data_IF_747541529083
#
_entry.id   IF_747541529083
#
_cell.length_a   1.000
_cell.length_b   1.000
_cell.length_c   1.000
_cell.angle_alpha   90.00
_cell.angle_beta   90.00
_cell.angle_gamma   90.00
#
_symmetry.space_group_name_H-M   'P 1'
#
loop_
_entity.id
_entity.type
_entity.pdbx_description
1 polymer ?
#
# COMPACT_ATOMS: atom_id res chain seq x y z
N UNK A 1 7.27 41.84 5.41
CA UNK A 1 9.06 41.31 5.41
C UNK A 1 9.31 40.16 4.54
N UNK A 2 9.95 40.26 3.32
CA UNK A 2 10.18 39.29 2.50
C UNK A 2 11.32 38.22 3.43
N UNK A 3 10.77 37.09 3.85
CA UNK A 3 11.74 35.72 4.28
C UNK A 3 11.81 35.83 2.77
N UNK A 4 12.85 35.76 2.08
CA UNK A 4 14.09 35.38 1.11
C UNK A 4 14.82 34.04 1.72
N UNK A 5 13.96 32.82 1.37
CA UNK A 5 14.41 31.95 1.82
C UNK A 5 15.67 31.11 0.66
N UNK A 6 16.66 30.96 1.50
CA UNK A 6 18.22 30.79 0.79
C UNK A 6 17.78 29.69 0.02
N UNK A 7 19.21 29.32 -1.00
CA UNK A 7 18.96 28.43 -2.16
C UNK A 7 18.89 27.45 -1.21
N UNK A 8 19.49 27.05 -0.12
CA UNK A 8 19.75 25.99 0.48
C UNK A 8 18.55 25.22 1.23
N UNK A 9 17.97 26.24 1.57
CA UNK A 9 16.68 25.91 2.60
C UNK A 9 15.13 25.90 1.64
N UNK A 10 15.51 26.51 -0.04
CA UNK A 10 14.25 26.37 -0.62
C UNK A 10 14.77 24.37 -1.44
N UNK A 11 15.61 24.11 -1.33
CA UNK A 11 16.20 22.38 -1.99
C UNK A 11 15.36 21.35 -0.91
N UNK A 12 15.91 21.73 0.88
CA UNK A 12 15.37 21.43 1.70
C UNK A 12 14.08 20.86 1.78
N UNK A 13 13.18 22.49 1.60
CA UNK A 13 11.56 22.10 1.12
C UNK A 13 11.13 21.44 0.03
N UNK A 14 11.73 21.44 -1.44
CA UNK A 14 11.55 20.47 -2.50
C UNK A 14 11.91 19.09 -2.20
N UNK A 15 12.77 18.56 -1.02
CA UNK A 15 12.67 17.27 -0.72
C UNK A 15 12.31 16.99 0.24
N UNK A 16 11.76 17.92 1.50
CA UNK A 16 10.40 17.72 2.35
C UNK A 16 9.35 17.03 1.35
N UNK A 17 9.18 17.73 0.35
CA UNK A 17 7.92 18.21 -0.64
C UNK A 17 7.66 16.66 -1.45
N UNK A 18 8.92 16.50 -2.17
CA UNK A 18 8.88 15.08 -2.98
C UNK A 18 9.13 13.45 -1.82
N UNK A 19 9.23 13.34 -0.27
CA UNK A 19 9.16 12.76 0.52
C UNK A 19 7.66 12.50 0.61
N UNK A 20 7.40 13.76 1.26
CA UNK A 20 5.67 13.17 1.38
C UNK A 20 5.02 13.51 0.50
N UNK A 21 4.91 13.83 -0.63
CA UNK A 21 4.06 13.32 -2.07
C UNK A 21 4.50 11.86 -2.38
N UNK A 22 5.58 11.45 -2.25
CA UNK A 22 5.69 9.98 -2.37
C UNK A 22 4.86 9.66 -1.53
N UNK A 23 5.30 9.38 -0.14
CA UNK A 23 4.46 8.64 1.05
C UNK A 23 2.77 8.54 0.60
N UNK A 24 2.04 9.89 0.89
CA UNK A 24 0.82 10.24 0.49
C UNK A 24 0.35 9.53 -1.08
N UNK A 25 0.57 9.40 -1.99
CA UNK A 25 0.21 8.45 -3.29
C UNK A 25 1.14 7.52 -3.07
N UNK A 26 1.69 6.45 -2.28
CA UNK A 26 1.63 5.52 -2.23
C UNK A 26 1.09 4.56 -1.47
N UNK A 27 0.39 4.84 -0.11
CA UNK A 27 -0.69 4.99 1.02
C UNK A 27 -1.69 4.46 0.19
N UNK A 28 -2.08 5.95 -0.90
CA UNK A 28 -3.64 5.36 -1.85
C UNK A 28 -3.33 3.97 -2.38
N UNK A 29 -2.11 4.03 -3.15
CA UNK A 29 -1.91 3.02 -3.95
C UNK A 29 -1.80 1.81 -2.95
N UNK A 30 -1.37 1.69 -2.05
CA UNK A 30 -1.15 0.54 -1.12
C UNK A 30 -2.58 -0.10 -0.87
N UNK A 31 -3.99 0.95 -0.43
CA UNK A 31 -4.58 0.99 0.08
C UNK A 31 -5.51 0.09 -0.73
N UNK A 32 -5.63 0.15 -1.79
CA UNK A 32 -5.90 -0.60 -2.97
C UNK A 32 -5.37 -2.16 -3.29
N UNK A 33 -3.81 -1.90 -3.07
CA UNK A 33 -3.40 -3.46 -3.19
C UNK A 33 -3.47 -4.24 -2.00
N UNK A 34 -3.74 -3.57 -1.06
CA UNK A 34 -3.61 -4.47 0.46
C UNK A 34 -4.75 -5.25 0.34
N UNK A 35 -6.18 -5.12 -0.42
CA UNK A 35 -7.12 -5.94 -0.35
C UNK A 35 -6.46 -7.58 -1.02
N UNK A 36 -5.95 -7.26 -2.50
CA UNK A 36 -5.34 -8.41 -3.03
C UNK A 36 -4.89 -9.02 -2.28
N UNK A 37 -3.59 -7.78 -1.54
CA UNK A 37 -2.20 -9.10 -0.26
C UNK A 37 -3.25 -9.78 0.32
N UNK A 38 -3.56 -8.90 0.75
CA UNK A 38 -5.01 -9.92 2.09
C UNK A 38 -5.94 -11.55 1.16
N UNK A 39 -6.34 -10.88 0.06
CA UNK A 39 -6.64 -12.26 -0.46
C UNK A 39 -5.76 -13.09 -0.69
N UNK A 40 -4.95 -13.37 -1.38
CA UNK A 40 -3.64 -14.22 -1.49
C UNK A 40 -2.92 -14.99 -0.45
N UNK A 41 -2.87 -13.80 1.01
CA UNK A 41 -2.84 -14.68 2.25
C UNK A 41 -4.19 -15.30 2.93
N UNK A 42 -5.00 -14.74 2.45
CA UNK A 42 -6.19 -15.50 3.19
C UNK A 42 -6.48 -16.96 2.35
N UNK A 43 -6.52 -16.55 1.04
CA UNK A 43 -6.07 -18.40 0.19
C UNK A 43 -5.56 -19.15 0.70
N UNK A 44 -4.24 -18.62 1.01
CA UNK A 44 -3.25 -19.38 1.50
C UNK A 44 -3.29 -19.84 3.38
N UNK A 45 -4.21 -19.49 3.92
CA UNK A 45 -4.73 -20.06 5.23
C UNK A 45 -5.65 -20.78 5.49
N UNK A 46 -6.52 -20.80 4.22
CA UNK A 46 -7.33 -21.11 4.00
C UNK A 46 -6.93 -22.37 3.36
N UNK A 47 -6.07 -22.46 2.77
CA UNK A 47 -6.29 -24.16 2.05
C UNK A 47 -4.96 -24.89 3.02
N UNK A 48 -3.96 -23.70 4.40
CA UNK A 48 -3.57 -24.63 5.07
C UNK A 48 -4.44 -25.28 5.96
N UNK A 49 -5.31 -24.22 6.64
CA UNK A 49 -6.42 -24.74 7.47
C UNK A 49 -7.12 -26.13 7.11
N UNK A 50 -7.60 -26.21 5.48
CA UNK A 50 -8.61 -27.26 5.11
C UNK A 50 -7.20 -28.30 5.20
N UNK A 51 -6.15 -28.23 4.82
CA UNK A 51 -5.02 -29.67 4.78
C UNK A 51 -4.70 -29.99 6.29
N UNK A 52 -5.13 -29.52 7.29
CA UNK A 52 -5.11 -29.49 8.62
C UNK A 52 -6.46 -30.63 9.23
N UNK A 53 -7.68 -29.52 8.52
CA UNK A 53 -8.73 -30.09 8.97
C UNK A 53 -9.39 -32.19 8.46
N UNK A 54 -8.59 -32.84 8.94
CA UNK A 54 -8.33 -34.03 8.26
C UNK A 54 -9.79 -34.87 8.75
N UNK A 55 -10.78 -34.34 9.67
CA UNK A 55 -11.94 -34.99 10.10
C UNK A 55 -12.96 -34.32 9.36
N UNK A 56 -12.87 -33.37 8.60
CA UNK A 56 -14.13 -32.50 8.20
C UNK A 56 -14.45 -31.87 9.09
N UNK A 57 -14.06 -31.72 10.29
CA UNK A 57 -15.06 -31.53 11.27
C UNK A 57 -15.69 -29.69 11.46
N UNK A 58 -15.04 -28.94 10.47
CA UNK A 58 -15.04 -27.25 10.35
C UNK A 58 -15.61 -26.97 9.19
N UNK A 59 -16.41 -28.17 8.21
CA UNK A 59 -16.93 -27.76 6.68
C UNK A 59 -18.23 -25.92 7.15
N UNK A 60 -18.13 -25.93 7.77
CA UNK A 60 -19.25 -24.48 8.40
C UNK A 60 -18.55 -23.41 7.76
N UNK A 61 -17.35 -23.67 8.70
CA UNK A 61 -16.39 -22.25 9.18
C UNK A 61 -15.68 -22.32 7.80
N UNK A 62 -15.49 -23.59 7.30
CA UNK A 62 -14.09 -23.52 6.06
C UNK A 62 -15.17 -22.60 4.66
N UNK A 63 -16.29 -22.98 4.76
CA UNK A 63 -17.60 -22.12 3.80
C UNK A 63 -17.37 -20.68 4.34
N UNK A 64 -17.75 -20.57 5.49
CA UNK A 64 -17.90 -19.08 5.99
C UNK A 64 -16.64 -18.26 5.03
N UNK A 65 -15.62 -18.73 5.53
CA UNK A 65 -14.04 -18.02 5.37
C UNK A 65 -13.80 -18.04 3.74
N UNK A 66 -14.48 -18.95 3.14
CA UNK A 66 -14.38 -18.41 1.91
C UNK A 66 -15.51 -17.94 0.94
N UNK A 67 -16.71 -17.66 1.53
CA UNK A 67 -17.08 -16.63 1.21
C UNK A 67 -16.87 -15.49 1.44
N UNK A 68 -16.59 -15.24 2.65
CA UNK A 68 -15.68 -14.00 3.21
C UNK A 68 -14.71 -13.96 2.01
N UNK A 69 -13.65 -14.73 1.41
CA UNK A 69 -12.73 -14.33 0.58
C UNK A 69 -13.39 -13.74 -0.60
N UNK A 70 -14.32 -14.53 -1.22
CA UNK A 70 -15.07 -14.24 -2.30
C UNK A 70 -15.83 -12.77 -2.39
N UNK A 71 -16.32 -12.78 -1.44
CA UNK A 71 -16.56 -11.05 -1.28
C UNK A 71 -16.09 -9.79 -0.98
N UNK A 72 -14.48 -10.44 -0.64
CA UNK A 72 -13.55 -9.54 -0.31
C UNK A 72 -13.07 -9.51 -1.69
N UNK A 73 -12.89 -10.20 -2.80
CA UNK A 73 -12.73 -10.31 -4.13
C UNK A 73 -13.33 -9.50 -5.25
N UNK A 74 -14.54 -9.70 -4.78
CA UNK A 74 -15.37 -8.87 -5.89
C UNK A 74 -15.88 -7.22 -5.32
N UNK A 75 -15.23 -6.97 -4.37
CA UNK A 75 -14.84 -5.38 -3.49
C UNK A 75 -13.68 -4.74 -3.91
N UNK A 76 -12.78 -5.84 -3.88
CA UNK A 76 -11.16 -5.27 -4.58
C UNK A 76 -11.02 -5.08 -6.13
N UNK A 77 -11.75 -5.95 -6.62
CA UNK A 77 -11.81 -5.75 -8.04
C UNK A 77 -12.79 -4.13 -8.36
N UNK A 78 -13.44 -4.05 -7.84
CA UNK A 78 -14.23 -2.77 -8.11
C UNK A 78 -13.45 -1.20 -8.08
N UNK A 79 -12.46 -1.63 -6.69
CA UNK A 79 -11.52 -0.57 -7.00
C UNK A 79 -10.21 -0.78 -7.88
N UNK A 80 -10.12 -1.52 -8.68
CA UNK A 80 -9.33 -1.76 -9.63
C UNK A 80 -9.14 -1.05 -10.93
N UNK A 81 -10.57 -2.10 -10.77
CA UNK A 81 -11.13 -2.28 -12.23
C UNK A 81 -12.43 -1.60 -12.43
N UNK A 82 -12.47 -1.39 -13.90
CA UNK A 82 -13.60 -0.58 -14.24
C UNK A 82 -13.93 -1.52 -15.42
N UNK A 83 -14.83 -2.82 -15.50
CA UNK A 83 -15.08 -3.63 -16.42
C UNK A 83 -13.60 -4.47 -16.60
N UNK A 84 -13.00 -4.42 -17.79
CA UNK A 84 -11.99 -5.47 -18.18
C UNK A 84 -10.69 -4.56 -18.07
N UNK A 85 -10.74 -3.11 -17.79
CA UNK A 85 -9.49 -2.01 -17.60
C UNK A 85 -9.91 -1.65 -16.76
N UNK A 86 -7.71 -1.11 -16.40
CA UNK A 86 -8.05 -0.45 -14.84
C UNK A 86 -8.86 0.42 -14.71
N UNK A 87 -8.73 0.91 -13.43
CA UNK A 87 -10.22 2.12 -13.23
C UNK A 87 -8.72 3.43 -13.29
N UNK A 88 -9.21 4.45 -14.02
CA UNK A 88 -8.93 5.39 -14.52
C UNK A 88 -8.22 6.53 -13.07
N UNK A 89 -8.44 6.03 -12.25
CA UNK A 89 -7.83 6.39 -10.94
C UNK A 89 -6.50 5.88 -10.61
N UNK A 90 -6.77 4.68 -10.59
CA UNK A 90 -5.70 3.93 -9.86
C UNK A 90 -4.56 3.98 -11.15
N UNK A 91 -5.25 4.14 -12.25
CA UNK A 91 -3.76 4.27 -13.27
C UNK A 91 -3.21 5.30 -13.09
N UNK A 92 -3.98 6.62 -13.26
CA UNK A 92 -3.32 8.19 -12.69
C UNK A 92 -2.44 7.91 -11.72
N UNK A 93 -3.16 7.06 -10.22
CA UNK A 93 -1.94 7.04 -9.22
C UNK A 93 -0.70 6.13 -9.67
N UNK A 94 -0.81 5.47 -10.70
CA UNK A 94 0.68 4.32 -10.50
C UNK A 94 0.99 5.48 -11.31
N UNK A 95 0.81 6.26 -12.58
CA UNK A 95 1.54 6.98 -13.57
C UNK A 95 2.52 8.16 -12.55
N UNK A 96 1.13 8.95 -11.69
CA UNK A 96 1.68 9.74 -10.55
C UNK A 96 3.12 9.39 -9.57
N UNK A 97 2.78 8.03 -8.97
CA UNK A 97 3.80 7.49 -8.17
C UNK A 97 5.33 7.69 -9.15
N UNK A 98 5.01 6.99 -10.36
CA UNK A 98 6.19 6.66 -11.46
C UNK A 98 7.30 8.24 -11.86
N UNK A 99 6.15 9.17 -11.98
CA UNK A 99 6.79 10.57 -12.30
C UNK A 99 7.57 10.90 -10.48
N UNK A 100 6.84 10.87 -9.50
CA UNK A 100 7.53 11.37 -8.65
C UNK A 100 8.51 10.76 -8.38
N UNK A 101 9.00 9.59 -8.52
CA UNK A 101 9.89 8.75 -8.15
C UNK A 101 10.81 9.09 -9.00
N UNK A 102 11.04 9.36 -10.54
CA UNK A 102 11.50 10.13 -11.39
C UNK A 102 12.38 11.68 -11.15
N UNK A 103 11.01 12.50 -10.43
CA UNK A 103 11.88 13.64 -9.99
C UNK A 103 12.48 13.51 -8.79
N UNK A 104 12.22 12.78 -7.57
CA UNK A 104 12.86 11.96 -6.52
C UNK A 104 14.81 11.70 -7.10
N UNK A 105 14.75 10.81 -7.95
CA UNK A 105 15.57 10.62 -8.96
C UNK A 105 17.13 11.81 -9.58
N UNK A 106 16.21 12.91 -10.13
CA UNK A 106 16.27 14.33 -10.83
C UNK A 106 16.80 15.04 -9.35
N UNK A 107 16.19 15.15 -8.45
CA UNK A 107 16.41 15.90 -7.10
C UNK A 107 17.53 15.72 -6.03
N UNK A 108 17.61 14.04 -6.19
CA UNK A 108 18.28 13.29 -4.77
C UNK A 108 19.40 12.28 -5.05
N UNK A 109 18.93 11.64 -6.68
CA UNK A 109 19.81 10.47 -7.17
C UNK A 109 18.88 9.74 -6.67
N UNK A 110 19.75 8.09 -7.22
CA UNK A 110 18.75 7.02 -7.06
C UNK A 110 18.76 6.12 -5.32
N UNK A 111 20.21 6.72 -5.02
CA UNK A 111 20.26 7.00 -3.49
C UNK A 111 19.18 6.95 -2.96
N UNK A 112 18.36 8.71 -3.30
CA UNK A 112 17.76 9.04 -2.57
C UNK A 112 16.65 7.89 -2.45
N UNK A 113 16.30 8.12 -3.75
CA UNK A 113 14.79 7.41 -3.91
C UNK A 113 14.62 6.08 -2.75
N UNK A 114 16.18 5.33 -3.37
CA UNK A 114 16.31 4.01 -2.04
C UNK A 114 16.20 4.87 -0.46
N UNK A 115 16.84 5.30 -0.38
CA UNK A 115 16.13 5.55 1.13
C UNK A 115 14.96 6.34 1.53
N UNK A 116 13.92 6.37 0.29
CA UNK A 116 12.62 7.46 0.29
C UNK A 116 11.63 6.38 0.56
N UNK A 117 12.00 4.81 -0.12
CA UNK A 117 11.40 3.67 -0.36
C UNK A 117 11.45 3.02 1.09
N UNK A 118 12.45 3.20 1.36
CA UNK A 118 12.68 2.19 2.92
C UNK A 118 12.36 2.88 3.82
N UNK A 119 12.68 4.18 4.23
CA UNK A 119 11.52 4.79 5.67
C UNK A 119 10.02 4.71 4.94
N UNK A 120 9.58 4.84 4.21
CA UNK A 120 8.16 4.35 4.14
C UNK A 120 7.66 3.36 4.56
N UNK A 121 8.30 2.17 4.09
CA UNK A 121 7.92 0.75 4.74
C UNK A 121 8.57 0.69 5.45
N UNK A 122 9.70 1.17 6.42
CA UNK A 122 9.71 1.15 7.72
C UNK A 122 8.78 2.45 8.99
N UNK A 123 8.25 3.22 8.40
CA UNK A 123 7.04 3.82 9.05
C UNK A 123 5.79 2.85 8.97
N UNK A 124 5.28 2.47 8.33
CA UNK A 124 4.18 1.44 7.76
C UNK A 124 4.53 0.42 8.78
N UNK A 125 5.29 -0.37 8.89
CA UNK A 125 5.49 -1.51 9.51
C UNK A 125 5.41 -1.00 11.07
N UNK A 126 6.35 0.37 11.30
CA UNK A 126 5.84 0.73 12.87
C UNK A 126 4.68 1.08 13.26
N UNK A 127 3.61 1.66 12.01
CA UNK A 127 2.85 1.95 12.65
C UNK A 127 1.40 0.70 12.81
N UNK A 128 2.10 -0.26 11.79
CA UNK A 128 0.77 -1.74 12.57
C UNK A 128 1.91 -2.19 13.25
N UNK A 129 3.04 -2.02 13.73
CA UNK A 129 3.24 -2.45 15.06
C UNK A 129 2.55 -1.37 17.03
N UNK A 130 2.59 -0.23 16.70
CA UNK A 130 2.25 0.62 17.75
C UNK A 130 0.62 0.66 17.75
N UNK A 131 0.04 0.75 16.42
CA UNK A 131 -1.38 0.47 16.55
C UNK A 131 -1.97 -1.08 17.11
N UNK A 132 -1.28 -1.41 17.92
CA UNK A 132 -1.86 -2.67 18.57
C UNK A 132 -1.50 -2.10 20.30
N UNK A 133 -0.62 -1.01 20.64
CA UNK A 133 -0.13 -0.74 22.05
C UNK A 133 -1.43 -0.32 22.56
N UNK A 134 -1.90 0.93 21.61
CA UNK A 134 -3.00 2.10 21.86
C UNK A 134 -4.37 1.25 22.42
N UNK A 135 -4.35 -0.12 21.97
CA UNK A 135 -5.83 -0.66 21.96
C UNK A 135 -5.56 -1.96 23.51
N UNK A 136 -4.84 -1.54 24.21
CA UNK A 136 -4.44 -2.42 25.59
C UNK A 136 -4.68 -1.80 26.89
#
# INVERSE_FOLDING_TARGET
MNNTIGRDDFKSLQKRYLVWFYKVTREAIDKIERKFTQLEIDRLILNQIRKSDKDKNLISQLRDFDKYIRNKEQAGLSLKYEGKKLNPEYQFLLLKLGAIEKAIVSKMGKKGLVMVKTAYEEEMLKRIMEERQEKR
#
